data_IF_349381072517
#
_entry.id   IF_349381072517
#
_cell.length_a   1.000
_cell.length_b   1.000
_cell.length_c   1.000
_cell.angle_alpha   90.00
_cell.angle_beta   90.00
_cell.angle_gamma   90.00
#
_symmetry.space_group_name_H-M   'P 1'
#
loop_
_entity.id
_entity.type
_entity.pdbx_description
1 polymer ?
#
# COMPACT_ATOMS: atom_id res chain seq x y z
N UNK A 1 54.33 4.75 65.25
CA UNK A 1 54.28 5.04 63.83
C UNK A 1 54.58 4.65 62.96
N UNK A 2 54.30 4.33 61.66
CA UNK A 2 52.70 4.17 61.15
C UNK A 2 52.60 3.51 60.40
N UNK A 3 50.65 2.94 60.49
CA UNK A 3 50.43 1.99 59.28
C UNK A 3 48.64 2.38 58.94
N UNK A 4 48.30 3.57 59.67
CA UNK A 4 46.90 4.05 58.84
C UNK A 4 46.98 3.73 57.42
N UNK A 5 47.90 4.09 56.37
CA UNK A 5 47.91 4.45 55.29
C UNK A 5 47.05 2.80 54.03
N UNK A 6 47.51 1.75 54.49
CA UNK A 6 47.03 0.89 53.71
C UNK A 6 45.68 0.19 53.98
N UNK A 7 45.35 0.41 55.22
CA UNK A 7 43.45 0.53 55.63
C UNK A 7 42.91 1.25 54.93
N UNK A 8 42.98 2.31 54.42
CA UNK A 8 42.30 3.38 54.13
C UNK A 8 42.21 3.19 53.02
N UNK A 9 42.90 2.76 51.98
CA UNK A 9 43.29 2.16 50.56
C UNK A 9 42.03 1.02 50.44
N UNK A 10 42.22 0.06 51.36
CA UNK A 10 41.07 -1.59 50.95
C UNK A 10 39.44 -0.83 51.36
N UNK A 11 39.67 0.34 52.42
CA UNK A 11 38.13 0.69 53.16
C UNK A 11 37.73 1.12 51.64
N UNK A 12 38.30 2.34 51.24
CA UNK A 12 37.91 2.78 50.26
C UNK A 12 37.50 1.71 48.62
N UNK A 13 38.39 1.38 48.50
CA UNK A 13 38.12 -0.05 47.07
C UNK A 13 36.89 -0.67 47.81
N UNK A 14 36.97 -0.77 48.65
CA UNK A 14 36.03 -1.96 48.83
C UNK A 14 34.33 -0.43 48.60
N UNK A 15 34.65 0.83 49.39
CA UNK A 15 33.19 1.67 49.45
C UNK A 15 33.01 1.71 47.98
N UNK A 16 34.12 1.99 46.48
CA UNK A 16 34.21 1.88 45.24
C UNK A 16 33.35 0.77 44.83
N UNK A 17 33.94 -0.18 45.14
CA UNK A 17 33.10 -1.56 44.66
C UNK A 17 32.15 -1.87 45.31
N UNK A 18 31.47 -1.02 46.62
CA UNK A 18 29.79 -1.22 46.82
C UNK A 18 29.02 0.18 45.75
N UNK A 19 29.76 0.85 45.50
CA UNK A 19 28.65 2.36 44.96
C UNK A 19 28.57 1.81 43.34
N UNK A 20 29.34 0.98 42.71
CA UNK A 20 29.79 0.88 41.38
C UNK A 20 27.99 -0.01 41.05
N UNK A 21 27.49 -0.65 41.84
CA UNK A 21 26.28 -0.96 41.32
C UNK A 21 25.03 -0.56 40.68
N UNK A 22 25.21 0.93 42.10
CA UNK A 22 23.90 1.99 42.36
C UNK A 22 24.22 2.98 40.78
N UNK A 23 24.94 2.82 39.80
CA UNK A 23 24.95 3.64 38.34
C UNK A 23 24.59 2.42 37.45
N UNK A 24 23.71 1.62 37.82
CA UNK A 24 23.03 0.81 36.46
C UNK A 24 21.96 1.24 36.21
N UNK A 25 22.31 2.16 35.48
CA UNK A 25 21.17 2.71 34.54
C UNK A 25 20.01 1.93 33.98
N UNK A 26 18.71 2.05 34.25
CA UNK A 26 17.57 0.60 33.45
C UNK A 26 17.76 0.68 31.87
N UNK A 27 17.98 -0.20 31.67
CA UNK A 27 18.37 -0.28 29.46
C UNK A 27 16.83 -0.19 29.65
N UNK A 28 16.28 0.96 28.90
CA UNK A 28 15.22 1.03 28.63
C UNK A 28 15.05 0.07 26.45
N UNK A 29 14.43 -1.23 26.85
CA UNK A 29 14.43 -1.77 25.83
C UNK A 29 13.11 -1.49 24.91
N UNK A 30 13.01 -0.85 23.75
CA UNK A 30 11.80 -0.78 22.82
C UNK A 30 11.43 -1.78 22.03
N UNK A 31 10.63 -2.24 22.05
CA UNK A 31 10.00 -3.13 21.17
C UNK A 31 10.66 -3.10 19.48
N UNK A 32 11.29 -4.02 18.92
CA UNK A 32 11.44 -4.06 17.43
C UNK A 32 10.02 -3.46 16.38
N UNK A 33 9.16 -4.07 16.67
CA UNK A 33 7.78 -3.25 16.30
C UNK A 33 7.95 -1.73 16.73
N UNK A 34 8.09 -1.25 17.62
CA UNK A 34 8.15 -0.13 17.37
C UNK A 34 9.04 1.07 16.68
N UNK A 35 9.85 0.61 16.02
CA UNK A 35 11.20 0.91 15.58
C UNK A 35 11.08 0.48 14.20
N UNK A 36 10.73 -0.53 13.55
CA UNK A 36 10.65 -1.04 12.50
C UNK A 36 9.27 -1.28 11.64
N UNK A 37 9.45 -0.51 10.72
CA UNK A 37 8.07 -0.66 9.44
C UNK A 37 8.47 -1.75 8.52
N UNK A 38 6.53 -2.36 8.40
CA UNK A 38 7.05 -3.29 7.33
C UNK A 38 7.00 -2.93 5.80
N UNK A 39 8.08 -3.40 5.39
CA UNK A 39 8.22 -2.58 4.01
C UNK A 39 7.38 -2.87 2.76
N UNK A 40 7.03 -2.41 2.29
CA UNK A 40 5.86 -3.11 1.34
C UNK A 40 4.24 -2.30 1.66
N UNK A 41 4.29 -2.01 2.72
CA UNK A 41 2.95 -1.07 3.03
C UNK A 41 2.64 0.32 2.11
N UNK A 42 2.12 -0.07 1.08
CA UNK A 42 1.42 0.98 -0.03
C UNK A 42 0.31 0.78 0.17
N UNK A 43 -0.68 1.47 0.04
CA UNK A 43 -1.77 1.74 -0.43
C UNK A 43 -1.85 1.32 -2.43
N UNK A 44 -2.34 0.99 -2.99
CA UNK A 44 -2.07 0.77 -4.22
C UNK A 44 -3.75 1.07 -5.14
N UNK A 45 -3.39 2.16 -5.78
CA UNK A 45 -4.51 2.50 -6.70
C UNK A 45 -4.73 1.85 -7.71
N UNK A 46 -5.77 1.25 -7.76
CA UNK A 46 -6.28 0.52 -8.85
C UNK A 46 -7.25 1.15 -9.87
N UNK A 47 -7.29 1.13 -10.78
CA UNK A 47 -8.24 1.86 -12.10
C UNK A 47 -8.83 0.51 -12.66
N UNK A 48 -9.94 0.61 -12.90
CA UNK A 48 -10.83 -0.80 -13.50
C UNK A 48 -11.49 0.25 -14.72
N UNK A 49 -11.66 -0.20 -15.66
CA UNK A 49 -12.41 -0.03 -17.23
C UNK A 49 -13.41 -1.22 -17.23
N UNK A 50 -14.38 -0.42 -17.13
CA UNK A 50 -15.79 -1.52 -17.45
C UNK A 50 -17.06 -1.03 -18.06
N UNK A 51 -17.45 -1.68 -18.80
CA UNK A 51 -18.76 -1.51 -19.37
C UNK A 51 -20.16 -1.92 -19.39
N UNK A 52 -20.74 -1.30 -19.86
CA UNK A 52 -22.16 -1.54 -18.81
C UNK A 52 -23.76 -1.28 -20.26
N UNK A 53 -24.13 -2.54 -20.52
CA UNK A 53 -25.19 -2.33 -20.85
C UNK A 53 -26.59 -1.64 -20.24
N UNK A 54 -27.04 -1.34 -20.86
CA UNK A 54 -28.71 -0.67 -20.30
C UNK A 54 -29.52 -0.64 -21.71
N UNK A 55 -30.31 0.08 -21.11
CA UNK A 55 -32.42 0.55 -22.16
C UNK A 55 -31.41 0.90 -23.24
N UNK A 56 -32.32 1.13 -24.42
CA UNK A 56 -32.75 1.67 -25.65
C UNK A 56 -32.40 3.20 -25.14
N UNK A 57 -31.38 3.41 -26.16
CA UNK A 57 -31.00 5.02 -26.28
C UNK A 57 -30.63 5.59 -24.71
N UNK A 58 -30.58 5.06 -23.80
CA UNK A 58 -29.45 5.65 -22.33
C UNK A 58 -27.98 4.79 -22.31
N UNK A 59 -27.07 4.97 -23.59
CA UNK A 59 -25.97 4.28 -23.56
C UNK A 59 -24.97 5.59 -23.97
N UNK A 60 -23.84 5.95 -23.62
CA UNK A 60 -23.00 6.94 -24.03
C UNK A 60 -23.08 7.51 -25.94
N UNK A 61 -23.31 8.13 -25.95
CA UNK A 61 -23.67 9.14 -27.45
C UNK A 61 -22.05 8.90 -28.23
N UNK A 62 -21.57 8.40 -29.40
CA UNK A 62 -20.83 7.51 -29.66
C UNK A 62 -19.76 9.28 -30.05
N UNK A 63 -20.45 10.04 -30.46
CA UNK A 63 -19.64 11.91 -30.66
C UNK A 63 -18.96 12.07 -29.62
N UNK A 64 -18.97 12.02 -28.26
CA UNK A 64 -18.80 12.39 -27.26
C UNK A 64 -17.88 11.66 -26.31
N UNK A 65 -17.81 9.95 -26.49
CA UNK A 65 -17.12 8.99 -25.90
C UNK A 65 -16.70 8.12 -26.66
N UNK A 66 -15.01 8.93 -27.13
CA UNK A 66 -14.16 7.60 -27.89
C UNK A 66 -13.49 6.84 -26.74
N UNK A 67 -13.63 6.77 -25.81
CA UNK A 67 -13.03 5.68 -25.02
C UNK A 67 -13.95 4.13 -24.83
N UNK A 68 -15.19 4.69 -24.92
CA UNK A 68 -16.31 3.63 -25.09
C UNK A 68 -16.53 2.60 -26.51
N UNK A 69 -16.33 3.28 -27.38
CA UNK A 69 -15.64 3.07 -28.61
C UNK A 69 -14.59 1.78 -28.41
N UNK A 70 -13.46 2.52 -28.19
CA UNK A 70 -12.16 1.88 -27.99
C UNK A 70 -12.60 0.88 -27.13
N UNK A 71 -12.64 0.67 -25.94
CA UNK A 71 -13.03 -0.04 -24.90
C UNK A 71 -13.84 -1.67 -25.57
N UNK A 72 -14.98 -0.92 -26.14
CA UNK A 72 -15.66 -2.39 -27.32
C UNK A 72 -14.89 -2.77 -28.25
N UNK A 73 -13.77 -2.25 -29.17
CA UNK A 73 -12.89 -2.40 -29.76
C UNK A 73 -12.35 -3.83 -29.39
N UNK A 74 -11.89 -3.57 -28.00
CA UNK A 74 -11.05 -4.26 -27.24
C UNK A 74 -11.32 -5.55 -26.57
N UNK A 75 -12.61 -5.24 -26.50
CA UNK A 75 -13.99 -6.58 -25.94
C UNK A 75 -13.74 -7.72 -27.15
N UNK A 76 -14.37 -6.98 -27.78
CA UNK A 76 -14.51 -7.45 -29.43
C UNK A 76 -13.38 -8.56 -30.15
N UNK A 77 -12.25 -7.40 -30.09
CA UNK A 77 -11.01 -8.53 -29.97
C UNK A 77 -10.50 -9.76 -29.47
N UNK A 78 -10.58 -9.28 -27.95
CA UNK A 78 -10.68 -10.35 -26.76
C UNK A 78 -11.45 -11.75 -27.10
N UNK A 79 -12.77 -11.47 -28.06
CA UNK A 79 -13.83 -12.61 -28.69
C UNK A 79 -13.11 -12.78 -29.60
N UNK A 80 -12.30 -12.68 -30.41
CA UNK A 80 -11.92 -12.83 -31.61
C UNK A 80 -12.25 -12.19 -32.82
N UNK A 81 -13.57 -11.32 -32.46
CA UNK A 81 -13.58 -10.27 -33.36
C UNK A 81 -12.68 -9.04 -33.82
N UNK A 82 -12.31 -9.02 -34.33
CA UNK A 82 -11.08 -8.12 -35.20
C UNK A 82 -11.63 -7.31 -35.93
N UNK A 83 -12.61 -5.51 -34.94
CA UNK A 83 -12.51 -4.59 -36.15
C UNK A 83 -11.40 -3.66 -36.55
N UNK A 84 -11.33 -3.47 -37.34
CA UNK A 84 -10.34 -1.99 -37.97
C UNK A 84 -10.84 -0.63 -37.33
N UNK A 85 -10.10 0.05 -37.56
CA UNK A 85 -10.03 1.31 -36.47
C UNK A 85 -11.43 2.42 -37.21
N UNK A 86 -11.51 2.50 -38.29
CA UNK A 86 -12.63 2.84 -39.15
C UNK A 86 -14.16 2.39 -38.59
N UNK A 87 -13.90 1.25 -38.64
CA UNK A 87 -15.43 0.26 -37.93
C UNK A 87 -15.57 0.17 -36.54
N UNK A 88 -14.40 0.81 -35.85
CA UNK A 88 -14.20 0.93 -34.52
C UNK A 88 -15.21 2.00 -34.28
N UNK A 89 -15.14 2.94 -34.71
CA UNK A 89 -15.59 4.62 -34.88
C UNK A 89 -16.80 4.92 -35.83
N UNK A 90 -17.09 3.68 -36.57
CA UNK A 90 -18.51 3.78 -36.87
C UNK A 90 -19.33 3.16 -36.11
N UNK A 91 -18.93 2.54 -35.04
CA UNK A 91 -19.97 1.99 -33.93
C UNK A 91 -21.04 2.83 -33.26
N UNK A 92 -22.45 2.73 -33.63
CA UNK A 92 -23.00 3.80 -32.93
C UNK A 92 -23.86 2.62 -31.59
N UNK A 93 -23.34 3.18 -30.45
CA UNK A 93 -23.82 2.84 -29.01
C UNK A 93 -24.30 3.65 -28.76
N UNK A 94 -25.95 2.81 -28.43
CA UNK A 94 -26.64 3.73 -28.41
C UNK A 94 -27.31 3.35 -26.80
N UNK A 95 -26.87 1.98 -26.53
CA UNK A 95 -27.18 0.96 -25.32
C UNK A 95 -26.00 0.92 -24.29
N UNK A 96 -25.00 1.40 -24.53
CA UNK A 96 -23.80 0.84 -23.81
C UNK A 96 -23.13 1.95 -23.01
N UNK A 97 -22.65 2.10 -21.84
CA UNK A 97 -21.80 3.41 -21.35
C UNK A 97 -20.41 2.43 -20.93
N UNK A 98 -19.12 3.40 -20.87
CA UNK A 98 -18.30 3.19 -20.51
C UNK A 98 -18.06 3.62 -18.55
N UNK A 99 -17.75 2.67 -18.00
CA UNK A 99 -17.23 2.96 -16.49
C UNK A 99 -16.21 3.16 -15.77
N UNK A 100 -15.91 3.82 -15.19
CA UNK A 100 -14.31 4.04 -14.92
C UNK A 100 -14.67 3.87 -12.76
N UNK A 101 -13.73 2.82 -12.91
CA UNK A 101 -13.73 2.38 -10.93
C UNK A 101 -12.62 2.57 -10.51
N UNK A 102 -12.62 3.75 -9.93
CA UNK A 102 -11.36 4.36 -8.83
C UNK A 102 -11.55 3.68 -7.61
N UNK A 103 -10.18 3.11 -7.11
CA UNK A 103 -10.68 2.08 -5.74
C UNK A 103 -8.69 2.04 -5.14
N UNK A 104 -8.66 1.85 -3.98
CA UNK A 104 -7.28 2.07 -3.35
C UNK A 104 -7.56 0.33 -2.77
N UNK A 105 -6.33 -0.31 -3.04
CA UNK A 105 -5.92 -1.59 -2.22
C UNK A 105 -5.39 -1.37 -1.14
N UNK A 106 -6.20 -1.56 -0.12
CA UNK A 106 -5.26 -1.47 1.11
C UNK A 106 -3.56 -2.66 1.02
N UNK A 107 -2.84 -2.43 1.60
CA UNK A 107 -1.91 -3.41 1.98
C UNK A 107 -2.19 -4.80 2.48
N UNK A 108 -1.49 -6.18 2.33
CA UNK A 108 -2.13 -7.30 2.75
C UNK A 108 -3.67 -7.49 2.56
N UNK A 109 -4.44 -6.84 1.71
CA UNK A 109 -5.68 -7.12 1.06
C UNK A 109 -5.85 -8.69 0.29
N UNK A 110 -6.32 -9.93 1.37
CA UNK A 110 -6.42 -11.17 0.49
C UNK A 110 -8.14 -11.33 -0.73
N UNK A 111 -7.76 -11.58 -1.37
CA UNK A 111 -9.10 -12.02 -2.28
C UNK A 111 -9.89 -12.56 -1.02
N UNK A 112 -11.72 -11.76 -1.31
CA UNK A 112 -12.61 -11.71 -0.44
C UNK A 112 -12.66 -11.38 0.79
N UNK A 113 -11.47 -10.35 1.03
CA UNK A 113 -11.64 -9.16 2.30
C UNK A 113 -11.55 -8.08 1.69
N UNK A 114 -12.87 -7.27 2.34
CA UNK A 114 -13.52 -5.63 1.91
C UNK A 114 -12.97 -5.15 3.29
#
# INVERSE_FOLDING_TARGET
MITKSGRWFRQAAILTVCVLPFWSHSAFAERIKDLASVQGVRNNQLIGYGIVAGLDNTGDQTTQTPFTTQAIGNMLSQMGINLTQEQSLKLQLKNVAAVMITTSLPPFARPGQA
#
